data_IF_612041841073
#
_entry.id   IF_612041841073
#
_cell.length_a   1.000
_cell.length_b   1.000
_cell.length_c   1.000
_cell.angle_alpha   90.00
_cell.angle_beta   90.00
_cell.angle_gamma   90.00
#
_symmetry.space_group_name_H-M   'P 1'
#
loop_
_entity.id
_entity.type
_entity.pdbx_description
1 polymer ?
#
# COMPACT_ATOMS: atom_id res chain seq x y z
N UNK A 1 -22.43 27.90 55.59
CA UNK A 1 -22.61 27.03 54.06
C UNK A 1 -21.14 27.74 53.21
N UNK A 2 -21.05 26.36 52.52
CA UNK A 2 -19.91 26.21 51.88
C UNK A 2 -20.15 27.15 50.43
N UNK A 3 -18.73 26.99 49.61
CA UNK A 3 -18.54 27.70 48.67
C UNK A 3 -18.61 27.10 47.44
N UNK A 4 -19.96 27.33 46.38
CA UNK A 4 -20.19 26.85 45.25
C UNK A 4 -18.77 27.08 44.14
N UNK A 5 -18.04 26.00 44.15
CA UNK A 5 -16.97 26.03 43.00
C UNK A 5 -17.90 26.35 41.53
N UNK A 6 -18.22 26.99 40.58
CA UNK A 6 -18.16 26.88 39.31
C UNK A 6 -16.86 26.18 38.91
N UNK A 7 -17.13 24.65 38.86
CA UNK A 7 -16.70 23.79 38.00
C UNK A 7 -15.40 23.77 36.91
N UNK A 8 -14.55 23.79 37.12
CA UNK A 8 -13.39 22.92 36.59
C UNK A 8 -13.71 22.64 35.13
N UNK A 9 -13.64 23.36 34.45
CA UNK A 9 -14.03 22.93 32.82
C UNK A 9 -12.20 22.52 32.67
N UNK A 10 -11.85 21.23 33.42
CA UNK A 10 -11.40 20.26 32.55
C UNK A 10 -12.50 19.39 31.48
N UNK A 11 -12.64 20.50 30.51
CA UNK A 11 -13.08 19.79 29.16
C UNK A 11 -11.76 19.45 28.85
N UNK A 12 -11.46 18.09 28.96
CA UNK A 12 -10.81 17.08 28.16
C UNK A 12 -11.02 17.82 27.06
N UNK A 13 -9.51 18.98 27.29
CA UNK A 13 -8.48 18.91 25.39
C UNK A 13 -8.58 17.23 25.29
N UNK A 14 -8.85 16.70 24.07
CA UNK A 14 -8.44 15.27 23.71
C UNK A 14 -7.12 15.80 23.28
N UNK A 15 -6.07 16.16 23.60
CA UNK A 15 -4.47 16.43 23.33
C UNK A 15 -4.39 15.15 22.67
N UNK A 16 -4.47 14.45 21.87
CA UNK A 16 -4.29 13.29 21.09
C UNK A 16 -5.31 13.90 19.99
N UNK A 17 -5.13 13.47 18.56
CA UNK A 17 -4.25 12.42 18.02
C UNK A 17 -3.45 13.00 16.90
N UNK A 18 -1.70 13.15 17.44
CA UNK A 18 -0.75 13.41 16.30
C UNK A 18 -0.16 11.84 16.20
N UNK A 19 -1.42 11.32 15.17
CA UNK A 19 -1.29 10.07 14.78
C UNK A 19 -2.50 9.99 13.61
N UNK A 20 -2.35 10.81 12.52
CA UNK A 20 -2.67 10.43 11.42
C UNK A 20 -2.72 8.81 10.55
N UNK A 21 -2.73 8.00 11.00
CA UNK A 21 -2.85 7.12 10.69
C UNK A 21 -4.13 6.73 9.97
N UNK A 22 -4.10 7.91 8.94
CA UNK A 22 -4.88 7.58 7.47
C UNK A 22 -4.26 7.06 6.52
N UNK A 23 -4.79 5.35 6.86
CA UNK A 23 -3.84 4.43 5.97
C UNK A 23 -2.75 4.67 4.78
N UNK A 24 -1.41 4.36 5.20
CA UNK A 24 -0.39 4.56 3.84
C UNK A 24 -0.80 4.15 3.05
N UNK A 25 -1.47 3.14 2.66
CA UNK A 25 -2.30 2.33 1.97
C UNK A 25 -3.18 3.27 0.88
N UNK A 26 -4.24 3.69 1.46
CA UNK A 26 -5.00 4.68 0.81
C UNK A 26 -4.66 5.66 0.24
N UNK A 27 -3.46 6.35 0.73
CA UNK A 27 -2.44 7.78 0.16
C UNK A 27 -2.11 7.04 -1.12
N UNK A 28 -1.45 5.77 -1.00
CA UNK A 28 -0.52 4.66 -1.74
C UNK A 28 -1.39 4.61 -3.37
N UNK A 29 -2.81 4.19 -2.88
CA UNK A 29 -3.73 3.70 -3.63
C UNK A 29 -4.28 4.99 -4.49
N UNK A 30 -4.32 6.11 -3.77
CA UNK A 30 -5.08 7.67 -4.59
C UNK A 30 -3.68 7.98 -6.00
N UNK A 31 -2.00 7.54 -5.28
CA UNK A 31 -1.07 8.18 -5.92
C UNK A 31 -1.08 7.19 -7.26
N UNK A 32 -0.99 6.12 -6.88
CA UNK A 32 -1.46 4.98 -8.44
C UNK A 32 -2.46 5.30 -8.99
N UNK A 33 -3.71 5.13 -8.43
CA UNK A 33 -4.95 6.24 -9.41
C UNK A 33 -4.19 7.09 -10.26
N UNK A 34 -3.84 8.13 -9.35
CA UNK A 34 -3.30 9.42 -10.18
C UNK A 34 -2.04 9.43 -11.44
N UNK A 35 -1.56 8.06 -11.46
CA UNK A 35 -0.41 8.04 -12.55
C UNK A 35 -1.28 6.98 -13.15
N UNK A 36 -1.98 6.13 -12.86
CA UNK A 36 -2.71 5.40 -14.54
C UNK A 36 -4.07 6.05 -14.65
N UNK A 37 -4.82 7.10 -14.31
CA UNK A 37 -5.54 7.79 -14.78
C UNK A 37 -6.82 6.91 -15.28
N UNK A 38 -7.36 5.97 -14.38
CA UNK A 38 -8.71 5.39 -14.86
C UNK A 38 -9.04 4.36 -13.89
N UNK A 39 -9.89 3.80 -14.12
CA UNK A 39 -11.08 2.81 -13.24
C UNK A 39 -9.64 1.45 -13.01
N UNK A 40 -8.94 0.83 -14.34
CA UNK A 40 -8.31 -0.35 -14.28
C UNK A 40 -6.94 0.09 -13.91
N UNK A 41 -6.89 1.52 -13.39
CA UNK A 41 -5.47 1.80 -13.09
C UNK A 41 -4.77 0.67 -12.63
N UNK A 42 -5.61 -0.07 -11.06
CA UNK A 42 -4.89 -1.15 -10.03
C UNK A 42 -4.37 -2.23 -11.06
N UNK A 43 -4.87 -2.85 -11.77
CA UNK A 43 -4.90 -4.00 -12.30
C UNK A 43 -3.35 -3.38 -13.44
N UNK A 44 -3.72 -2.60 -14.24
CA UNK A 44 -2.27 -1.98 -15.09
C UNK A 44 -1.15 -1.28 -14.35
N UNK A 45 -1.48 -1.13 -12.95
CA UNK A 45 0.12 -0.70 -12.02
C UNK A 45 -0.04 -1.97 -11.71
N UNK A 46 -0.40 -2.79 -11.30
CA UNK A 46 0.06 -4.60 -11.36
C UNK A 46 0.72 -5.39 -12.09
N UNK A 47 -0.21 -5.36 -13.36
CA UNK A 47 0.74 -5.94 -14.33
C UNK A 47 2.09 -5.50 -14.90
N UNK A 48 2.52 -3.59 -14.90
CA UNK A 48 3.46 -3.25 -14.97
C UNK A 48 4.24 -3.13 -13.89
N UNK A 49 3.91 -3.13 -13.15
CA UNK A 49 4.72 -3.96 -11.90
C UNK A 49 5.21 -5.26 -11.78
N UNK A 50 4.64 -6.53 -12.30
CA UNK A 50 4.83 -7.35 -12.41
C UNK A 50 5.93 -7.56 -13.37
N UNK A 51 5.50 -6.94 -14.78
CA UNK A 51 6.54 -6.95 -15.77
C UNK A 51 8.14 -6.77 -15.48
N UNK A 52 7.74 -5.41 -14.47
CA UNK A 52 9.31 -4.81 -13.97
C UNK A 52 10.64 -5.26 -13.49
N UNK A 53 9.46 -6.08 -12.37
CA UNK A 53 10.38 -7.31 -11.15
C UNK A 53 10.68 -7.91 -12.57
N UNK A 54 9.63 -9.07 -13.34
CA UNK A 54 10.23 -9.99 -14.08
C UNK A 54 11.47 -9.81 -14.71
N UNK A 55 11.60 -8.30 -15.53
CA UNK A 55 12.75 -8.25 -16.29
C UNK A 55 14.20 -7.83 -15.53
N UNK A 56 13.78 -7.50 -14.53
CA UNK A 56 14.83 -7.19 -13.57
C UNK A 56 14.97 -8.05 -12.42
N UNK A 57 14.34 -10.07 -12.72
CA UNK A 57 14.55 -10.77 -11.94
C UNK A 57 14.59 -10.83 -10.00
N UNK A 58 13.73 -10.37 -10.03
CA UNK A 58 13.76 -9.81 -8.73
C UNK A 58 12.40 -10.64 -8.12
N UNK A 59 12.23 -11.25 -7.08
CA UNK A 59 11.24 -11.59 -6.46
C UNK A 59 10.39 -10.60 -5.17
N UNK A 60 9.74 -9.94 -5.01
CA UNK A 60 9.14 -8.91 -4.50
C UNK A 60 9.01 -9.65 -2.84
N UNK A 61 8.61 -10.96 -2.82
CA UNK A 61 8.41 -11.30 -1.47
C UNK A 61 9.64 -11.69 -0.81
N UNK A 62 11.01 -11.92 -1.43
CA UNK A 62 12.45 -12.31 -1.27
C UNK A 62 12.87 -10.46 -0.86
N UNK A 63 12.69 -10.07 -1.80
CA UNK A 63 13.51 -8.14 -2.11
C UNK A 63 12.83 -7.82 -2.22
N UNK A 64 11.93 -7.59 -1.08
CA UNK A 64 11.12 -5.75 -1.38
C UNK A 64 11.83 -4.71 -1.30
N UNK A 65 13.37 -4.26 -0.88
CA UNK A 65 13.26 -3.53 -0.76
C UNK A 65 14.40 -2.88 -2.07
N UNK A 66 14.53 -4.22 -3.06
CA UNK A 66 15.01 -4.27 -4.18
C UNK A 66 14.00 -4.11 -5.67
N UNK A 67 12.80 -4.72 -5.33
CA UNK A 67 11.40 -4.65 -5.82
C UNK A 67 10.93 -2.77 -6.10
N UNK A 68 11.41 -2.18 -4.48
CA UNK A 68 10.71 -1.06 -4.82
C UNK A 68 11.51 -0.28 -5.45
N UNK A 69 12.85 -0.18 -5.21
CA UNK A 69 13.64 0.18 -5.96
C UNK A 69 13.88 0.22 -7.27
N UNK A 70 13.77 -0.97 -8.25
CA UNK A 70 13.56 -1.46 -9.41
C UNK A 70 12.24 -0.91 -9.93
N UNK A 71 11.13 -0.78 -9.21
CA UNK A 71 10.06 0.20 -9.11
C UNK A 71 9.76 1.89 -9.64
N UNK A 72 10.78 2.30 -8.79
CA UNK A 72 11.45 3.31 -8.74
C UNK A 72 11.99 3.97 -10.06
N UNK A 73 13.26 3.03 -10.08
CA UNK A 73 13.84 3.26 -11.04
C UNK A 73 13.10 3.05 -12.85
N UNK A 74 12.18 2.68 -12.97
CA UNK A 74 11.86 2.55 -14.14
C UNK A 74 10.75 3.89 -14.53
N UNK A 75 10.01 4.13 -12.85
CA UNK A 75 9.01 5.23 -13.22
C UNK A 75 9.82 5.98 -12.10
N UNK A 76 10.82 7.32 -11.89
CA UNK A 76 10.68 8.65 -11.13
C UNK A 76 9.19 8.54 -10.52
N UNK A 77 8.33 8.86 -11.28
CA UNK A 77 6.50 9.48 -10.42
C UNK A 77 6.38 8.29 -9.60
N UNK A 78 7.06 7.10 -9.60
CA UNK A 78 6.05 6.30 -7.92
C UNK A 78 6.73 6.64 -7.03
N UNK A 79 6.54 7.14 -6.51
CA UNK A 79 7.16 7.72 -4.62
C UNK A 79 6.96 5.95 -3.71
N UNK A 80 7.64 6.25 -2.81
CA UNK A 80 7.65 5.31 -1.92
C UNK A 80 6.77 4.38 -1.58
N UNK A 81 5.64 5.10 -1.32
CA UNK A 81 4.29 4.44 -0.80
C UNK A 81 3.74 3.78 -2.11
N UNK A 82 3.57 4.94 -3.28
CA UNK A 82 3.16 3.80 -4.56
C UNK A 82 4.10 2.36 -4.73
N UNK A 83 5.12 2.57 -4.65
CA UNK A 83 5.77 1.68 -4.93
C UNK A 83 5.85 0.35 -3.65
N UNK A 84 5.72 0.65 -2.43
CA UNK A 84 5.18 -0.34 -1.44
C UNK A 84 4.11 -1.20 -2.05
N UNK A 85 2.92 -0.40 -2.24
CA UNK A 85 1.78 -1.15 -2.85
C UNK A 85 1.39 -1.69 -3.93
N UNK A 86 2.74 -1.33 -4.71
CA UNK A 86 2.35 -1.99 -6.01
C UNK A 86 3.28 -3.75 -5.67
N UNK A 87 4.10 -3.33 -4.85
CA UNK A 87 4.78 -4.55 -4.65
C UNK A 87 4.13 -5.45 -4.06
N UNK A 88 3.23 -5.03 -2.71
CA UNK A 88 2.09 -6.31 -2.09
C UNK A 88 0.91 -6.44 -3.03
N UNK A 89 0.99 -5.78 -4.17
CA UNK A 89 -0.23 -5.73 -4.86
C UNK A 89 0.17 -7.18 -6.22
N UNK A 90 1.80 -7.02 -6.56
CA UNK A 90 2.02 -7.90 -7.50
C UNK A 90 2.72 -9.21 -6.54
N UNK A 91 3.16 -8.86 -5.62
CA UNK A 91 3.34 -10.22 -4.12
C UNK A 91 1.58 -10.82 -3.92
N UNK A 92 1.06 -10.76 -4.10
CA UNK A 92 -0.58 -11.22 -3.73
C UNK A 92 -1.06 -11.79 -5.05
N UNK A 93 -1.08 -11.31 -6.31
CA UNK A 93 -1.29 -11.90 -7.69
C UNK A 93 -0.56 -13.03 -7.86
N UNK A 94 0.66 -12.78 -7.64
CA UNK A 94 1.65 -14.54 -7.88
C UNK A 94 0.92 -15.24 -6.92
N UNK A 95 0.81 -15.17 -5.62
CA UNK A 95 0.49 -16.25 -4.41
C UNK A 95 -1.01 -16.62 -5.26
N UNK A 96 -1.91 -16.07 -5.69
CA UNK A 96 -2.99 -16.45 -6.52
C UNK A 96 -3.30 -16.99 -7.24
N UNK A 97 -1.87 -16.93 -8.19
CA UNK A 97 -1.34 -17.62 -9.41
C UNK A 97 -0.69 -19.04 -9.18
N UNK A 98 0.04 -18.85 -8.22
CA UNK A 98 0.89 -20.29 -7.88
C UNK A 98 -0.17 -21.43 -7.28
N UNK A 99 -1.29 -20.46 -5.72
CA UNK A 99 -2.58 -21.30 -5.31
C UNK A 99 -3.43 -21.62 -6.40
N UNK A 100 -3.84 -20.82 -7.67
CA UNK A 100 -4.80 -21.82 -9.05
C UNK A 100 -4.11 -22.34 -9.76
N UNK A 101 -2.92 -22.99 -9.17
CA UNK A 101 -2.23 -24.17 -9.95
C UNK A 101 -2.41 -25.67 -9.15
N UNK A 102 -3.01 -25.27 -7.72
CA UNK A 102 -2.84 -26.24 -6.97
C UNK A 102 -4.39 -26.76 -6.86
N UNK A 103 -5.57 -26.44 -7.45
CA UNK A 103 -6.99 -26.85 -7.19
C UNK A 103 -7.19 -27.72 -8.57
N UNK A 104 -6.20 -28.48 -9.03
CA UNK A 104 -7.21 -29.63 -10.01
C UNK A 104 -6.20 -31.00 -9.46
N UNK A 105 -7.11 -31.68 -8.90
CA UNK A 105 -7.25 -32.80 -8.32
C UNK A 105 -5.81 -34.21 -8.35
N UNK A 106 -6.12 -34.98 -7.24
CA UNK A 106 -6.98 -35.75 -7.15
C UNK A 106 -7.44 -36.86 -5.94
N UNK A 107 -9.00 -36.57 -6.22
CA UNK A 107 -9.59 -38.32 -5.80
C UNK A 107 -11.10 -38.69 -5.71
#
# INVERSE_FOLDING_TARGET
MTPGHPTTKEHLMPMRYIGGWRKPAQEAELQVRGIFADDASLERGAAWAISVLQDADIDPHDQPVRAIKALRDADRRIGLAAGRFLVDLAAGKREQLDDGLGDSAPS
#
